data_IF_255368115000
#
_entry.id   IF_255368115000
#
_cell.length_a   1.000
_cell.length_b   1.000
_cell.length_c   1.000
_cell.angle_alpha   90.00
_cell.angle_beta   90.00
_cell.angle_gamma   90.00
#
_symmetry.space_group_name_H-M   'P 1'
#
loop_
_entity.id
_entity.type
_entity.pdbx_description
1 polymer ?
#
# COMPACT_ATOMS: atom_id res chain seq x y z
N UNK A 1 10.08 14.12 -1.09
CA UNK A 1 9.26 15.42 -1.77
C UNK A 1 7.71 15.20 -1.68
N UNK A 2 6.82 16.24 -1.28
CA UNK A 2 5.89 16.33 -1.46
C UNK A 2 5.81 17.15 -2.75
N UNK A 3 4.68 15.94 -3.57
CA UNK A 3 4.16 16.09 -4.67
C UNK A 3 2.73 16.91 -4.58
N UNK A 4 2.02 17.86 -5.28
CA UNK A 4 0.92 18.19 -5.27
C UNK A 4 0.52 17.58 -6.46
N UNK A 5 -1.28 16.97 -6.10
CA UNK A 5 -1.53 16.36 -7.93
C UNK A 5 -3.11 17.17 -7.82
N UNK A 6 -2.83 17.88 -9.11
CA UNK A 6 -4.00 18.48 -9.25
C UNK A 6 -4.55 18.18 -11.11
N UNK A 7 -5.49 18.70 -11.80
CA UNK A 7 -5.98 18.34 -13.03
C UNK A 7 -5.45 18.69 -13.84
N UNK A 8 -5.04 18.12 -15.08
CA UNK A 8 -4.13 19.20 -16.27
C UNK A 8 -4.67 19.39 -16.72
N UNK A 9 -4.43 20.68 -17.02
CA UNK A 9 -5.06 22.05 -17.68
C UNK A 9 -4.94 21.71 -19.16
N UNK A 10 -5.65 22.72 -19.65
CA UNK A 10 -4.86 22.91 -21.67
C UNK A 10 -4.08 23.73 -21.57
N UNK A 11 -3.59 24.28 -20.69
CA UNK A 11 -1.85 25.05 -21.46
C UNK A 11 -1.40 24.06 -20.24
N UNK A 12 -1.45 22.90 -19.90
CA UNK A 12 -0.38 21.89 -19.38
C UNK A 12 -0.31 20.66 -20.66
N UNK A 13 -0.88 20.47 -21.19
CA UNK A 13 -1.07 19.74 -22.94
C UNK A 13 0.06 19.97 -23.38
N UNK A 14 1.61 20.94 -23.73
CA UNK A 14 2.56 21.55 -24.01
C UNK A 14 3.69 20.78 -23.18
N UNK A 15 3.36 20.92 -22.23
CA UNK A 15 4.39 19.93 -21.33
C UNK A 15 4.06 18.56 -21.19
N UNK A 16 2.84 18.09 -21.00
CA UNK A 16 2.19 16.51 -21.09
C UNK A 16 2.88 15.97 -22.12
N UNK A 17 2.98 16.85 -23.88
CA UNK A 17 3.45 16.07 -25.19
C UNK A 17 5.18 15.95 -24.50
N UNK A 18 5.88 16.98 -24.19
CA UNK A 18 7.42 16.89 -24.18
C UNK A 18 7.26 16.02 -22.82
N UNK A 19 6.85 15.29 -22.18
CA UNK A 19 7.26 14.30 -21.02
C UNK A 19 6.62 13.21 -21.82
N UNK A 20 5.32 12.74 -22.52
CA UNK A 20 5.07 11.84 -23.29
C UNK A 20 6.16 11.47 -24.47
N UNK A 21 6.78 12.13 -25.33
CA UNK A 21 7.68 11.98 -25.96
C UNK A 21 9.33 11.26 -25.32
N UNK A 22 9.70 11.74 -24.20
CA UNK A 22 10.38 10.93 -23.67
C UNK A 22 10.08 9.66 -22.78
N UNK A 23 9.00 9.25 -22.73
CA UNK A 23 8.16 8.52 -22.00
C UNK A 23 8.32 7.15 -23.08
N UNK A 24 7.91 7.63 -24.10
CA UNK A 24 7.53 6.25 -25.22
C UNK A 24 8.70 6.19 -26.45
N UNK A 25 8.88 5.37 -27.15
CA UNK A 25 8.84 5.13 -28.86
C UNK A 25 8.48 5.88 -29.62
N UNK A 26 8.53 6.54 -30.49
CA UNK A 26 7.70 7.54 -31.45
C UNK A 26 6.23 7.10 -32.28
N UNK A 27 6.82 5.45 -32.39
CA UNK A 27 5.33 4.82 -32.55
C UNK A 27 4.29 4.38 -32.19
N UNK A 28 5.26 4.74 -30.59
CA UNK A 28 3.96 4.48 -28.93
C UNK A 28 3.65 5.31 -28.80
N UNK A 29 3.89 6.91 -28.76
CA UNK A 29 3.40 7.73 -28.27
C UNK A 29 2.53 8.29 -28.50
N UNK A 30 1.22 9.21 -27.62
CA UNK A 30 0.18 9.89 -28.43
C UNK A 30 0.71 11.05 -28.89
N UNK A 31 0.16 11.11 -30.07
CA UNK A 31 0.63 12.45 -30.92
C UNK A 31 -0.35 13.80 -29.96
N UNK A 32 0.83 15.07 -30.10
CA UNK A 32 0.07 16.18 -29.57
C UNK A 32 -1.72 16.52 -29.72
N UNK A 33 -2.15 16.41 -31.18
CA UNK A 33 -3.56 16.42 -31.16
C UNK A 33 -4.31 15.07 -30.61
N UNK A 34 -4.12 14.01 -30.27
CA UNK A 34 -4.88 12.69 -29.40
C UNK A 34 -4.54 13.22 -27.95
N UNK A 35 -3.50 14.03 -27.33
CA UNK A 35 -3.77 14.37 -25.95
C UNK A 35 -4.33 15.71 -25.86
N UNK A 36 -4.41 16.90 -26.79
CA UNK A 36 -5.65 17.96 -27.14
C UNK A 36 -6.70 17.18 -26.65
N UNK A 37 -7.24 16.51 -27.80
CA UNK A 37 -8.93 15.74 -28.12
C UNK A 37 -9.07 15.25 -26.47
N UNK A 38 -8.45 14.66 -26.21
CA UNK A 38 -8.93 13.79 -24.96
C UNK A 38 -8.88 14.72 -23.37
N UNK A 39 -7.74 16.17 -23.45
CA UNK A 39 -7.87 16.74 -22.45
C UNK A 39 -9.50 17.57 -22.77
N UNK A 40 -9.60 18.06 -24.33
CA UNK A 40 -10.76 18.43 -24.30
C UNK A 40 -12.37 17.63 -24.12
N UNK A 41 -12.15 16.74 -23.91
CA UNK A 41 -13.15 15.74 -23.87
C UNK A 41 -13.54 14.69 -22.47
N UNK A 42 -12.35 14.71 -22.19
CA UNK A 42 -12.03 13.53 -20.77
C UNK A 42 -10.61 14.74 -19.69
N UNK A 43 -10.85 15.67 -19.70
CA UNK A 43 -10.09 16.45 -18.92
C UNK A 43 -10.19 16.02 -17.18
N UNK A 44 -11.22 15.63 -16.83
CA UNK A 44 -11.37 15.55 -15.20
C UNK A 44 -11.12 13.83 -15.27
N UNK A 45 -10.16 13.59 -16.14
CA UNK A 45 -9.45 12.37 -16.21
C UNK A 45 -8.01 12.33 -16.27
N UNK A 46 -7.75 13.59 -16.71
CA UNK A 46 -6.28 14.18 -16.68
C UNK A 46 -5.98 14.05 -15.33
N UNK A 47 -5.22 13.71 -14.44
CA UNK A 47 -4.50 14.12 -13.07
C UNK A 47 -3.23 14.41 -13.44
N UNK A 48 -2.45 15.29 -13.05
CA UNK A 48 -0.77 15.76 -12.99
C UNK A 48 0.04 15.88 -11.76
N UNK A 49 1.03 15.20 -11.85
CA UNK A 49 1.91 15.69 -10.25
C UNK A 49 2.56 16.34 -10.64
N UNK A 50 2.65 17.71 -9.52
CA UNK A 50 3.24 18.76 -9.49
C UNK A 50 4.40 18.97 -8.64
N UNK A 51 5.46 19.56 -8.65
CA UNK A 51 6.39 20.18 -7.63
C UNK A 51 5.52 21.63 -7.25
N UNK A 52 5.95 21.65 -5.67
CA UNK A 52 5.39 23.06 -5.05
C UNK A 52 6.20 24.24 -5.45
N UNK A 53 7.62 23.97 -5.80
CA UNK A 53 8.46 25.64 -6.23
C UNK A 53 10.06 24.59 -6.47
N UNK A 54 9.77 25.29 -8.15
CA UNK A 54 8.70 26.01 -8.74
C UNK A 54 7.41 25.09 -8.96
N UNK A 55 6.31 25.61 -9.33
CA UNK A 55 5.37 24.85 -9.66
C UNK A 55 5.35 24.03 -11.11
N UNK A 56 5.65 22.42 -11.12
CA UNK A 56 5.63 21.67 -12.33
C UNK A 56 5.23 20.95 -12.58
N UNK A 57 4.80 20.67 -13.72
CA UNK A 57 3.85 18.97 -14.62
C UNK A 57 5.44 18.17 -14.50
N UNK A 58 5.18 16.98 -13.39
CA UNK A 58 6.61 16.34 -13.41
C UNK A 58 5.73 15.05 -14.27
N UNK A 59 4.90 14.47 -14.17
CA UNK A 59 4.13 13.79 -14.51
C UNK A 59 2.89 13.46 -14.40
N UNK A 60 2.47 12.37 -15.40
CA UNK A 60 0.77 13.17 -15.59
C UNK A 60 0.19 11.31 -15.95
N UNK A 61 -1.36 11.08 -15.95
CA UNK A 61 -2.03 10.28 -16.37
C UNK A 61 -3.13 10.78 -17.06
N UNK A 62 -3.43 10.24 -18.30
CA UNK A 62 -4.49 10.56 -18.71
C UNK A 62 -5.21 9.55 -19.57
N UNK A 63 -6.77 9.70 -19.23
CA UNK A 63 -7.62 8.73 -19.48
C UNK A 63 -8.88 8.92 -21.05
N UNK A 64 -9.75 7.89 -21.10
CA UNK A 64 -11.08 8.50 -21.34
C UNK A 64 -11.86 7.47 -20.78
N UNK A 65 -13.03 7.47 -20.89
CA UNK A 65 -14.39 6.48 -20.49
C UNK A 65 -14.51 5.42 -21.86
N UNK A 66 -14.70 3.77 -21.51
CA UNK A 66 -14.89 3.22 -22.40
C UNK A 66 -16.54 2.36 -21.56
N UNK A 67 -16.85 2.04 -22.24
CA UNK A 67 -18.48 1.11 -21.69
C UNK A 67 -17.98 -0.22 -21.76
N UNK A 68 -16.92 -0.93 -22.47
CA UNK A 68 -16.34 -2.28 -22.26
C UNK A 68 -15.32 -2.41 -21.33
N UNK A 69 -15.70 -3.46 -20.57
CA UNK A 69 -14.88 -3.80 -19.74
C UNK A 69 -13.17 -4.47 -19.73
N UNK A 70 -12.94 -4.66 -21.27
CA UNK A 70 -11.32 -5.03 -21.70
C UNK A 70 -11.65 -3.73 -22.40
N UNK A 71 -10.06 -3.67 -23.08
CA UNK A 71 -8.88 -2.53 -24.27
C UNK A 71 -9.08 -3.36 -25.14
N UNK A 72 -9.91 -2.61 -26.22
CA UNK A 72 -9.97 -2.79 -27.60
C UNK A 72 -9.56 -1.86 -28.26
N UNK A 73 -9.12 -1.56 -29.73
CA UNK A 73 -8.60 -0.64 -30.39
C UNK A 73 -9.52 0.38 -29.94
N UNK A 74 -10.86 0.44 -30.16
CA UNK A 74 -11.89 1.47 -30.43
C UNK A 74 -12.11 1.97 -28.96
N UNK A 75 -11.47 1.24 -27.94
CA UNK A 75 -11.67 2.09 -26.69
C UNK A 75 -10.17 3.17 -26.56
N UNK A 76 -9.21 2.28 -26.79
CA UNK A 76 -7.80 3.10 -27.00
C UNK A 76 -7.58 4.21 -27.76
N UNK A 77 -8.84 4.82 -28.40
CA UNK A 77 -8.59 5.94 -29.67
C UNK A 77 -10.25 6.58 -29.39
N UNK A 78 -11.33 6.29 -28.66
CA UNK A 78 -12.74 7.28 -28.61
C UNK A 78 -13.14 7.46 -27.09
N UNK A 79 -13.36 8.34 -26.80
CA UNK A 79 -14.08 8.60 -25.58
C UNK A 79 -15.46 8.31 -25.13
N UNK A 80 -16.10 7.21 -24.94
CA UNK A 80 -17.63 7.78 -24.41
C UNK A 80 -18.23 8.07 -22.83
N UNK A 81 -18.82 8.81 -22.91
CA UNK A 81 -19.19 9.86 -22.12
C UNK A 81 -20.24 9.04 -21.11
N UNK A 82 -20.53 8.25 -21.64
CA UNK A 82 -22.11 7.00 -21.06
C UNK A 82 -20.67 5.78 -20.05
N UNK A 83 -19.61 5.71 -20.56
CA UNK A 83 -18.57 4.49 -20.22
C UNK A 83 -18.76 4.76 -18.80
N UNK A 84 -18.59 3.12 -18.02
CA UNK A 84 -18.31 2.88 -16.86
C UNK A 84 -16.87 2.49 -16.43
N UNK A 85 -15.98 2.03 -17.75
CA UNK A 85 -14.63 1.89 -17.14
C UNK A 85 -14.06 3.18 -17.61
N UNK A 86 -12.41 3.54 -16.99
CA UNK A 86 -11.74 4.20 -17.34
C UNK A 86 -10.49 3.69 -17.78
N UNK A 87 -10.29 4.08 -19.25
CA UNK A 87 -9.43 3.58 -20.45
C UNK A 87 -7.80 4.20 -20.33
N UNK A 88 -6.77 3.86 -19.11
CA UNK A 88 -5.72 4.74 -19.34
C UNK A 88 -5.07 4.37 -20.73
N UNK A 89 -4.79 5.66 -21.24
CA UNK A 89 -3.93 5.76 -22.20
C UNK A 89 -2.18 6.25 -22.26
N UNK A 90 -2.00 6.83 -21.02
CA UNK A 90 -0.41 7.47 -20.84
C UNK A 90 -0.39 7.55 -19.22
N UNK A 91 0.58 6.90 -18.66
CA UNK A 91 1.39 6.88 -17.56
C UNK A 91 2.70 7.47 -17.72
N UNK A 92 2.99 8.68 -17.70
CA UNK A 92 4.58 9.58 -17.82
C UNK A 92 4.82 10.35 -16.49
N UNK A 93 6.07 10.10 -16.15
CA UNK A 93 6.99 10.93 -15.36
C UNK A 93 8.20 11.07 -16.44
N UNK A 94 8.72 12.82 -15.68
CA UNK A 94 9.48 13.33 -16.32
C UNK A 94 10.66 12.70 -16.23
N UNK A 95 12.12 12.54 -16.87
CA UNK A 95 13.40 11.32 -16.95
C UNK A 95 13.51 11.68 -15.36
N UNK A 96 13.59 13.49 -15.36
CA UNK A 96 14.66 13.89 -13.98
C UNK A 96 13.74 13.57 -12.65
N UNK A 97 12.43 13.02 -12.69
CA UNK A 97 12.08 12.83 -11.26
C UNK A 97 11.81 11.15 -11.70
N UNK A 98 12.11 10.09 -12.81
CA UNK A 98 12.10 8.73 -12.50
C UNK A 98 12.91 8.01 -11.37
N UNK A 99 12.26 6.72 -10.78
CA UNK A 99 12.89 6.54 -9.34
C UNK A 99 12.69 7.13 -7.80
N UNK A 100 11.99 8.27 -8.12
CA UNK A 100 11.42 8.78 -6.69
C UNK A 100 10.28 8.10 -6.55
N UNK A 101 9.56 7.78 -7.02
CA UNK A 101 7.98 6.77 -6.68
C UNK A 101 6.76 7.72 -6.78
N UNK A 102 7.09 8.86 -8.11
CA UNK A 102 6.25 9.43 -8.38
C UNK A 102 5.20 9.15 -9.51
N UNK A 103 5.69 8.30 -10.37
CA UNK A 103 4.26 7.21 -10.39
C UNK A 103 3.68 6.37 -9.80
N UNK A 104 4.18 5.91 -8.98
CA UNK A 104 3.42 5.09 -7.88
C UNK A 104 2.26 6.20 -7.01
N UNK A 105 2.64 7.33 -6.57
CA UNK A 105 2.40 8.35 -5.74
C UNK A 105 0.95 8.48 -6.84
N UNK A 106 1.25 8.88 -8.37
CA UNK A 106 0.16 9.23 -9.16
C UNK A 106 -0.76 8.26 -9.42
N UNK A 107 -0.15 7.09 -9.95
CA UNK A 107 -1.23 5.77 -9.81
C UNK A 107 -2.41 5.69 -8.46
N UNK A 108 -1.76 5.21 -7.69
CA UNK A 108 -2.28 5.68 -5.77
C UNK A 108 -3.22 6.30 -5.45
N UNK A 109 -2.81 7.63 -6.45
CA UNK A 109 -4.03 9.07 -5.91
C UNK A 109 -4.69 9.23 -7.24
N UNK A 110 -4.61 8.33 -8.40
CA UNK A 110 -5.47 8.53 -9.47
C UNK A 110 -6.59 7.51 -9.38
N UNK A 111 -6.51 6.02 -8.65
CA UNK A 111 -7.62 5.09 -8.29
C UNK A 111 -8.23 5.64 -7.43
N UNK A 112 -7.74 6.23 -6.61
CA UNK A 112 -8.46 6.87 -5.15
C UNK A 112 -9.74 7.97 -5.43
N UNK A 113 -9.52 8.77 -6.52
CA UNK A 113 -10.34 9.58 -7.42
C UNK A 113 -11.25 9.21 -8.10
N UNK A 114 -10.93 7.82 -8.99
CA UNK A 114 -11.63 7.45 -9.44
C UNK A 114 -12.89 6.54 -9.05
N UNK A 115 -12.14 5.94 -7.50
CA UNK A 115 -13.25 5.08 -6.73
C UNK A 115 -14.04 6.10 -6.11
N UNK A 116 -14.06 7.14 -5.88
CA UNK A 116 -14.79 8.25 -5.55
C UNK A 116 -15.97 8.83 -6.72
N UNK A 117 -15.82 8.49 -7.85
CA UNK A 117 -16.62 8.65 -8.93
C UNK A 117 -17.66 7.67 -9.22
N UNK A 118 -18.71 8.29 -9.10
CA UNK A 118 -20.13 7.65 -9.46
C UNK A 118 -19.67 6.94 -11.14
N UNK A 119 -20.85 5.98 -10.44
CA UNK A 119 -20.61 5.34 -12.01
C UNK A 119 -19.53 4.36 -13.10
N UNK A 120 -18.18 4.67 -12.40
CA UNK A 120 -16.89 4.15 -12.70
C UNK A 120 -16.60 2.96 -11.62
N UNK A 121 -17.12 1.95 -12.37
CA UNK A 121 -16.52 0.36 -12.11
C UNK A 121 -15.01 0.00 -11.99
N UNK A 122 -14.12 0.66 -12.81
CA UNK A 122 -12.69 0.47 -12.41
C UNK A 122 -12.03 0.98 -13.61
N UNK A 123 -10.16 0.15 -13.57
CA UNK A 123 -9.95 1.42 -14.92
C UNK A 123 -8.93 0.11 -15.23
N UNK A 124 -8.81 0.34 -16.16
CA UNK A 124 -8.13 -0.37 -17.60
C UNK A 124 -6.76 0.49 -18.05
N UNK A 125 -5.70 -0.54 -18.27
CA UNK A 125 -4.67 0.05 -19.10
C UNK A 125 -3.56 -1.34 -19.58
N UNK A 126 -3.11 -0.93 -20.92
CA UNK A 126 -1.92 -2.39 -21.47
C UNK A 126 -0.77 -1.66 -20.40
N UNK A 127 0.48 -2.56 -20.51
CA UNK A 127 1.62 -2.67 -20.06
C UNK A 127 2.63 -3.39 -20.87
N UNK A 128 4.06 -2.94 -20.71
CA UNK A 128 5.51 -3.48 -21.29
C UNK A 128 5.10 -4.63 -19.99
N UNK A 129 5.80 -5.80 -20.32
CA UNK A 129 6.22 -6.94 -19.06
C UNK A 129 7.12 -6.20 -18.03
N UNK A 130 7.72 -5.56 -18.22
CA UNK A 130 8.78 -4.84 -17.19
C UNK A 130 7.90 -4.23 -16.62
N UNK A 131 6.76 -3.54 -16.65
CA UNK A 131 5.81 -2.27 -16.24
C UNK A 131 4.79 -3.40 -15.16
N UNK A 132 4.88 -4.74 -15.59
CA UNK A 132 3.65 -5.10 -14.56
C UNK A 132 3.93 -5.16 -13.45
N UNK A 133 5.18 -5.13 -12.30
CA UNK A 133 4.84 -5.14 -10.75
C UNK A 133 5.29 -3.64 -10.47
N UNK A 134 4.85 -2.30 -11.32
CA UNK A 134 4.93 -1.14 -10.92
C UNK A 134 2.78 -1.06 -11.03
N UNK A 135 2.49 -1.66 -11.63
CA UNK A 135 0.73 -1.69 -11.60
C UNK A 135 0.47 -2.50 -10.71
N UNK A 136 0.60 -3.91 -10.44
CA UNK A 136 0.60 -4.40 -9.68
C UNK A 136 0.56 -3.43 -7.73
N UNK A 137 1.60 -3.23 -7.44
CA UNK A 137 2.05 -2.28 -6.26
C UNK A 137 0.91 -1.08 -6.25
N UNK A 138 0.34 -0.35 -7.22
CA UNK A 138 -0.50 0.80 -7.34
C UNK A 138 -1.71 -0.19 -7.12
N UNK A 139 -2.03 -1.30 -6.98
CA UNK A 139 -3.21 -2.04 -6.92
C UNK A 139 -4.42 -2.40 -8.18
N UNK A 140 -3.24 -2.28 -9.31
CA UNK A 140 -3.49 -3.11 -10.62
C UNK A 140 -3.30 -5.12 -10.80
N UNK A 141 -4.38 -5.81 -11.31
CA UNK A 141 -4.17 -7.32 -11.40
C UNK A 141 -3.85 -7.62 -13.12
N UNK A 142 -2.96 -8.31 -13.16
CA UNK A 142 -2.43 -8.96 -14.28
C UNK A 142 -3.87 -9.46 -14.75
N UNK A 143 -4.56 -9.11 -16.23
CA UNK A 143 -5.53 -10.31 -16.46
C UNK A 143 -4.74 -11.18 -18.02
N UNK A 144 -3.66 -10.91 -18.35
CA UNK A 144 -3.19 -11.33 -19.41
C UNK A 144 -2.55 -10.26 -20.87
N UNK A 145 -2.08 -11.30 -22.02
CA UNK A 145 -1.60 -10.73 -23.06
C UNK A 145 -2.79 -9.85 -23.56
N UNK A 146 -2.98 -8.40 -24.08
CA UNK A 146 -3.96 -7.59 -24.83
C UNK A 146 -4.10 -8.14 -26.21
N UNK A 147 -4.84 -8.04 -27.06
CA UNK A 147 -5.48 -8.40 -27.80
C UNK A 147 -5.00 -6.78 -28.95
N UNK A 148 -5.18 -5.57 -28.00
CA UNK A 148 -4.59 -4.07 -28.69
C UNK A 148 -3.05 -4.38 -29.10
N UNK A 149 -2.53 -4.64 -30.19
CA UNK A 149 -1.60 -4.22 -30.77
C UNK A 149 -0.74 -2.69 -30.75
N UNK A 150 0.16 -2.27 -30.19
CA UNK A 150 0.43 -0.72 -30.25
C UNK A 150 2.32 -1.15 -29.84
N UNK A 151 2.36 -0.26 -31.67
CA UNK A 151 4.06 -0.61 -31.96
C UNK A 151 4.32 -1.87 -31.73
N UNK A 152 5.76 -2.03 -31.93
CA UNK A 152 6.29 -3.83 -32.16
C UNK A 152 6.33 -4.96 -31.08
N UNK A 153 5.94 -4.44 -29.73
CA UNK A 153 6.42 -5.76 -28.55
C UNK A 153 5.12 -5.62 -28.10
N UNK A 154 4.82 -7.24 -27.82
CA UNK A 154 3.45 -7.60 -27.33
C UNK A 154 3.22 -6.51 -25.89
N UNK A 155 1.59 -6.18 -25.54
CA UNK A 155 1.09 -5.21 -24.42
C UNK A 155 0.74 -6.86 -23.48
N UNK A 156 0.66 -6.38 -22.16
CA UNK A 156 -0.24 -6.71 -21.10
C UNK A 156 -1.40 -5.82 -20.43
N UNK A 157 -2.88 -6.60 -20.50
CA UNK A 157 -3.71 -5.80 -19.84
C UNK A 157 -3.68 -6.37 -18.79
N UNK A 158 -3.79 -5.04 -17.75
CA UNK A 158 -4.23 -5.22 -16.57
C UNK A 158 -5.35 -4.49 -15.79
N UNK A 159 -6.19 -4.52 -15.09
CA UNK A 159 -7.26 -4.22 -14.32
C UNK A 159 -7.38 -3.63 -13.15
N UNK A 160 -8.16 -2.37 -12.87
CA UNK A 160 -8.01 -2.05 -11.30
C UNK A 160 -9.86 -2.32 -11.50
N UNK A 161 -10.36 -2.92 -10.52
CA UNK A 161 -12.06 -3.10 -10.57
C UNK A 161 -12.58 -2.19 -9.31
N UNK A 162 -13.16 -1.30 -9.25
CA UNK A 162 -14.35 -1.16 -7.78
C UNK A 162 -15.63 -1.38 -7.59
N UNK A 163 -15.82 -1.81 -6.18
CA UNK A 163 -16.89 -2.60 -5.63
C UNK A 163 -18.42 -1.74 -6.42
N UNK A 164 -19.06 -2.74 -6.81
CA UNK A 164 -20.41 -2.03 -7.32
C UNK A 164 -21.03 -1.23 -6.08
N UNK A 165 -21.65 -0.29 -5.98
CA UNK A 165 -22.38 0.46 -4.90
C UNK A 165 -23.97 0.11 -5.76
N UNK A 166 -24.79 -0.87 -5.09
CA UNK A 166 -25.87 -1.13 -5.78
C UNK A 166 -26.72 -0.01 -5.93
N UNK A 167 -27.30 0.19 -7.05
CA UNK A 167 -28.32 1.92 -7.14
C UNK A 167 -29.61 1.60 -6.46
N UNK A 168 -29.92 2.34 -5.57
CA UNK A 168 -30.56 2.35 -5.07
C UNK A 168 -32.31 1.95 -5.30
N UNK A 169 -32.96 1.27 -4.77
CA UNK A 169 -34.43 0.98 -4.88
C UNK A 169 -35.29 1.16 -3.42
N UNK A 170 -35.76 1.95 -2.58
CA UNK A 170 -35.86 2.36 -1.59
C UNK A 170 -36.93 1.33 -0.95
N UNK A 171 -37.00 1.69 0.38
CA UNK A 171 -38.28 1.68 1.19
C UNK A 171 -37.61 1.65 2.60
N UNK A 172 -38.27 2.26 3.51
CA UNK A 172 -38.79 3.29 4.97
C UNK A 172 -37.76 2.57 5.94
N UNK A 173 -37.44 3.71 6.84
CA UNK A 173 -37.16 3.74 8.23
C UNK A 173 -36.58 2.56 8.69
N UNK A 174 -35.74 2.28 9.89
CA UNK A 174 -35.36 1.99 10.99
C UNK A 174 -34.39 2.22 11.38
N UNK A 175 -34.33 3.32 12.41
CA UNK A 175 -33.20 3.87 13.26
C UNK A 175 -32.29 2.37 13.29
N UNK A 176 -30.93 2.03 13.09
CA UNK A 176 -29.72 2.08 13.50
C UNK A 176 -28.95 3.06 13.05
N UNK A 177 -27.82 3.73 14.05
CA UNK A 177 -26.85 4.10 13.26
C UNK A 177 -25.90 3.35 13.02
N UNK A 178 -25.29 3.15 11.76
CA UNK A 178 -23.83 3.18 11.16
C UNK A 178 -23.92 2.68 9.82
N UNK A 179 -23.77 3.25 8.88
CA UNK A 179 -23.46 2.92 7.47
C UNK A 179 -21.72 3.49 7.79
N UNK A 180 -20.76 2.96 8.41
CA UNK A 180 -19.54 3.48 8.82
C UNK A 180 -18.72 2.91 7.04
N UNK A 181 -17.78 3.92 6.47
CA UNK A 181 -16.99 3.90 6.03
C UNK A 181 -16.03 2.39 6.47
N UNK A 182 -15.53 2.21 5.41
CA UNK A 182 -15.06 0.23 5.87
C UNK A 182 -13.53 0.83 6.89
N UNK A 183 -13.57 0.32 7.82
CA UNK A 183 -12.89 1.40 8.41
C UNK A 183 -11.80 0.12 8.78
N UNK A 184 -10.78 0.79 8.90
CA UNK A 184 -9.21 -0.44 9.33
C UNK A 184 -9.00 -0.89 10.68
N UNK A 185 -10.20 -1.09 11.47
CA UNK A 185 -10.53 -1.54 12.54
C UNK A 185 -10.53 -0.79 13.84
N UNK A 186 -10.21 -0.58 14.56
CA UNK A 186 -10.67 0.16 15.93
C UNK A 186 -9.25 0.32 16.56
N UNK A 187 -8.60 1.13 17.36
CA UNK A 187 -7.25 1.08 18.16
C UNK A 187 -7.65 0.11 20.14
N UNK A 188 -6.51 -0.95 20.46
CA UNK A 188 -6.87 -1.09 21.42
C UNK A 188 -7.49 -0.84 22.45
N UNK A 189 -7.50 0.69 23.10
CA UNK A 189 -7.90 1.25 24.31
C UNK A 189 -9.61 1.89 24.31
N UNK A 190 -10.07 1.04 23.06
CA UNK A 190 -11.68 0.98 22.25
C UNK A 190 -12.49 -0.42 22.80
N UNK A 191 -11.34 -1.26 22.92
CA UNK A 191 -12.07 -2.85 24.19
C UNK A 191 -12.11 -2.75 25.44
N UNK A 192 -13.00 -2.38 25.89
CA UNK A 192 -13.16 -2.02 27.32
C UNK A 192 -12.59 -3.32 28.52
N UNK A 193 -12.98 -4.20 27.43
CA UNK A 193 -12.00 -5.86 28.39
C UNK A 193 -11.22 -5.61 27.95
N UNK A 194 -10.17 -5.19 27.22
CA UNK A 194 -9.10 -4.84 26.80
C UNK A 194 -8.50 -5.89 26.40
N UNK A 195 -7.41 -6.74 26.52
CA UNK A 195 -6.80 -8.01 25.96
C UNK A 195 -7.68 -8.78 25.90
N UNK A 196 -8.86 -9.18 26.64
CA UNK A 196 -9.34 -10.51 27.34
C UNK A 196 -10.31 -10.64 25.85
N UNK A 197 -10.62 -9.01 25.14
CA UNK A 197 -11.81 -9.03 24.19
C UNK A 197 -11.12 -9.91 22.89
N UNK A 198 -9.63 -9.33 22.75
CA UNK A 198 -8.89 -9.51 21.58
C UNK A 198 -7.89 -10.87 21.58
N UNK A 199 -7.84 -11.37 22.59
CA UNK A 199 -7.04 -12.82 22.96
C UNK A 199 -8.35 -13.75 22.97
N UNK A 200 -8.08 -15.02 22.23
CA UNK A 200 -8.57 -16.47 22.22
C UNK A 200 -7.86 -16.88 23.73
N UNK A 201 -9.02 -17.10 24.45
CA UNK A 201 -8.50 -17.73 25.73
C UNK A 201 -8.45 -19.43 25.65
N UNK A 202 -8.68 -20.08 24.59
CA UNK A 202 -8.14 -21.32 24.37
C UNK A 202 -7.16 -21.62 23.60
N UNK A 203 -6.67 -20.80 23.20
CA UNK A 203 -4.77 -20.75 22.02
C UNK A 203 -3.71 -19.87 22.56
N UNK A 204 -4.50 -18.34 23.13
CA UNK A 204 -3.62 -17.97 23.64
C UNK A 204 -3.20 -16.75 22.21
N UNK A 205 -4.24 -16.85 20.55
CA UNK A 205 -3.63 -16.05 19.69
C UNK A 205 -4.77 -14.93 19.60
N UNK A 206 -4.38 -13.92 18.61
CA UNK A 206 -5.37 -12.95 17.96
C UNK A 206 -6.47 -13.59 18.04
N UNK A 207 -7.65 -13.01 18.44
CA UNK A 207 -9.07 -12.78 17.88
C UNK A 207 -8.97 -12.62 16.60
N UNK A 208 -9.03 -11.46 16.50
CA UNK A 208 -9.09 -10.09 15.60
C UNK A 208 -7.88 -10.18 14.45
N UNK A 209 -8.18 -9.74 13.32
CA UNK A 209 -7.06 -9.35 12.20
C UNK A 209 -6.52 -7.35 12.45
N UNK A 210 -5.43 -7.96 12.58
CA UNK A 210 -4.84 -6.58 12.85
C UNK A 210 -4.01 -5.56 11.56
N UNK A 211 -4.28 -4.13 11.44
CA UNK A 211 -4.21 -3.39 10.96
C UNK A 211 -3.36 -2.00 10.85
N UNK A 212 -2.85 -1.70 10.48
CA UNK A 212 -1.48 -0.27 10.56
C UNK A 212 -2.35 0.95 11.37
N UNK A 213 -1.59 1.57 12.05
CA UNK A 213 -2.41 1.92 13.14
C UNK A 213 -2.56 3.63 12.69
N UNK A 214 -2.22 3.97 11.36
CA UNK A 214 -2.79 4.92 10.63
C UNK A 214 -4.28 4.71 10.30
N UNK A 215 -5.08 5.71 10.50
CA UNK A 215 -5.93 5.98 9.65
C UNK A 215 -6.47 5.59 8.61
N UNK A 216 -5.84 5.93 7.87
CA UNK A 216 -5.36 6.43 6.37
C UNK A 216 -4.85 5.51 5.75
N UNK A 217 -4.36 4.49 6.33
CA UNK A 217 -3.87 3.21 6.07
C UNK A 217 -4.17 2.29 6.16
N UNK A 218 -4.07 0.99 5.15
CA UNK A 218 -5.44 -0.04 5.19
C UNK A 218 -4.40 -1.25 5.35
N UNK A 219 -3.38 -1.29 5.36
CA UNK A 219 -2.32 -2.55 5.19
C UNK A 219 -2.61 -3.22 6.62
N UNK A 220 -2.62 -4.41 5.73
CA UNK A 220 -3.16 -5.78 6.68
C UNK A 220 -1.58 -5.95 7.02
N UNK A 221 -2.03 -6.54 8.45
CA UNK A 221 -0.47 -6.68 9.17
C UNK A 221 -0.19 -8.14 9.76
N UNK A 222 -1.24 -8.56 10.48
CA UNK A 222 -1.42 -9.58 10.81
C UNK A 222 -2.94 -10.87 10.68
N UNK A 223 -3.26 -11.80 9.92
CA UNK A 223 -4.30 -12.40 10.29
C UNK A 223 -4.93 -13.17 11.64
N UNK A 224 -6.45 -13.10 12.01
CA UNK A 224 -6.51 -13.36 12.99
C UNK A 224 -6.11 -14.67 13.31
N UNK A 225 -5.81 -15.01 14.62
CA UNK A 225 -4.90 -16.88 14.67
C UNK A 225 -4.16 -16.96 14.21
N UNK A 226 -2.55 -15.82 14.35
CA UNK A 226 -1.55 -15.71 13.72
C UNK A 226 -0.70 -16.15 15.02
N UNK A 227 -0.61 -14.30 15.39
CA UNK A 227 -0.06 -14.20 16.58
C UNK A 227 -0.41 -14.50 18.33
N UNK A 228 0.76 -14.92 19.14
CA UNK A 228 0.07 -15.16 20.71
C UNK A 228 0.47 -13.84 20.86
N UNK A 229 -0.31 -13.95 21.89
CA UNK A 229 -0.06 -12.94 23.20
C UNK A 229 0.65 -13.54 24.27
N UNK A 230 1.83 -12.23 24.32
CA UNK A 230 2.82 -12.47 25.40
C UNK A 230 2.90 -10.93 26.24
N UNK A 231 2.55 -11.13 27.69
CA UNK A 231 2.71 -9.55 28.29
C UNK A 231 3.96 -9.01 28.27
N UNK A 232 4.70 -7.75 28.17
CA UNK A 232 5.66 -7.19 27.86
C UNK A 232 6.34 -6.75 29.98
N UNK A 233 7.64 -6.86 29.80
CA UNK A 233 7.89 -6.88 31.29
C UNK A 233 8.56 -5.51 31.28
N UNK A 234 8.71 -5.12 32.36
CA UNK A 234 9.16 -3.78 32.85
C UNK A 234 10.78 -3.45 32.20
N UNK A 235 11.27 -4.25 31.88
CA UNK A 235 12.92 -4.78 31.40
C UNK A 235 12.31 -4.29 29.90
N UNK A 236 11.45 -4.42 29.43
CA UNK A 236 11.25 -4.96 27.66
C UNK A 236 11.78 -3.41 27.06
N UNK A 237 12.31 -3.70 26.09
CA UNK A 237 13.03 -2.21 25.40
C UNK A 237 11.88 -1.55 24.87
N UNK A 238 12.21 -0.02 24.97
CA UNK A 238 10.91 0.98 24.59
C UNK A 238 10.85 1.04 23.13
N UNK A 239 10.13 0.79 22.70
CA UNK A 239 10.16 1.48 21.27
C UNK A 239 10.67 2.94 20.74
N UNK A 240 11.39 3.33 19.99
CA UNK A 240 11.35 4.88 19.22
C UNK A 240 9.29 5.63 19.53
N UNK A 241 9.52 6.92 19.78
CA UNK A 241 8.67 7.57 19.24
C UNK A 241 8.17 7.33 18.09
N UNK A 242 7.09 7.26 17.46
CA UNK A 242 6.46 7.15 15.81
C UNK A 242 6.86 8.16 15.33
N UNK A 243 7.11 8.66 13.56
CA UNK A 243 7.19 9.87 13.62
C UNK A 243 5.96 10.73 13.02
N UNK A 244 4.48 10.15 13.47
CA UNK A 244 3.60 10.23 13.25
C UNK A 244 2.83 10.12 14.49
N UNK A 245 2.55 11.09 15.71
CA UNK A 245 1.61 10.37 16.54
C UNK A 245 0.20 10.00 15.96
N UNK A 246 -0.03 8.63 16.39
CA UNK A 246 -1.24 8.16 16.16
C UNK A 246 -2.11 8.69 16.76
N UNK A 247 -3.12 9.65 16.42
CA UNK A 247 -3.75 10.97 16.88
C UNK A 247 -4.77 9.72 18.10
N UNK A 248 -4.54 10.87 19.46
CA UNK A 248 -4.44 10.04 20.80
C UNK A 248 -3.70 11.34 21.55
N UNK A 249 -3.75 11.69 22.50
CA UNK A 249 -3.52 12.79 23.85
C UNK A 249 -2.29 11.32 24.18
N UNK A 250 -1.24 12.29 24.92
CA UNK A 250 0.12 11.34 25.79
C UNK A 250 -0.43 10.94 26.61
N UNK A 251 -0.89 9.22 27.34
CA UNK A 251 -1.41 8.92 28.49
C UNK A 251 -0.27 8.85 30.08
N UNK A 252 -0.73 9.50 30.65
CA UNK A 252 -0.11 9.98 31.66
C UNK A 252 0.98 8.78 32.19
N UNK A 253 2.45 9.07 32.05
CA UNK A 253 3.25 8.16 32.67
C UNK A 253 3.06 7.61 34.07
N UNK A 254 2.69 6.54 33.82
CA UNK A 254 2.47 5.33 34.79
C UNK A 254 1.80 4.05 34.46
N UNK A 255 2.89 3.19 34.04
CA UNK A 255 2.52 1.34 34.40
C UNK A 255 0.89 1.08 33.16
N UNK A 256 1.30 1.40 31.88
CA UNK A 256 0.80 1.08 31.09
C UNK A 256 1.29 -0.40 30.32
N UNK A 257 0.75 -1.95 31.40
CA UNK A 257 1.35 -3.10 30.65
C UNK A 257 1.70 -3.46 29.20
N UNK A 258 2.73 -3.28 29.47
CA UNK A 258 3.15 -3.18 28.01
C UNK A 258 2.85 -4.71 26.94
N UNK A 259 2.39 -4.92 25.79
CA UNK A 259 1.81 -6.24 25.40
C UNK A 259 2.62 -6.34 24.15
N UNK A 260 2.82 -7.32 23.40
CA UNK A 260 2.77 -7.89 21.91
C UNK A 260 2.33 -9.40 21.50
N UNK A 261 1.80 -9.20 20.44
CA UNK A 261 1.97 -9.91 19.11
C UNK A 261 2.88 -10.73 18.81
N UNK A 262 3.47 -12.09 19.75
CA UNK A 262 4.43 -12.45 18.77
C UNK A 262 4.16 -13.46 18.28
N UNK A 263 4.80 -13.37 17.17
CA UNK A 263 5.56 -13.87 15.73
C UNK A 263 5.98 -14.57 15.34
N UNK A 264 6.43 -15.87 15.01
CA UNK A 264 7.64 -17.10 15.14
C UNK A 264 8.43 -16.72 13.74
N UNK A 265 7.49 -16.22 12.77
CA UNK A 265 8.15 -16.52 11.44
C UNK A 265 7.87 -14.63 10.68
N UNK A 266 8.85 -14.34 10.00
CA UNK A 266 8.35 -12.95 9.58
C UNK A 266 7.30 -13.24 8.05
N UNK A 267 7.54 -14.09 7.62
CA UNK A 267 6.45 -14.77 6.93
C UNK A 267 5.34 -15.65 7.07
N UNK A 268 4.62 -15.03 8.28
CA UNK A 268 3.63 -15.18 8.66
C UNK A 268 2.92 -13.65 9.20
N UNK A 269 3.50 -12.63 8.83
CA UNK A 269 2.80 -11.52 8.34
C UNK A 269 2.80 -11.25 7.02
N UNK A 270 1.45 -10.57 6.95
CA UNK A 270 1.08 -10.30 5.69
C UNK A 270 1.68 -9.08 4.74
N UNK A 271 1.53 -7.93 5.52
CA UNK A 271 2.50 -6.87 4.88
C UNK A 271 2.76 -6.12 5.97
N UNK A 272 4.10 -7.01 6.07
CA UNK A 272 5.50 -6.23 7.55
C UNK A 272 6.43 -5.68 6.53
N UNK A 273 7.27 -4.19 6.92
CA UNK A 273 8.24 -4.34 6.56
C UNK A 273 9.73 -3.96 7.47
N UNK A 274 10.52 -4.18 7.33
CA UNK A 274 11.94 -4.17 8.63
C UNK A 274 12.77 -2.55 8.12
N UNK A 275 13.23 -2.26 8.99
CA UNK A 275 13.98 -0.90 9.16
C UNK A 275 15.28 -1.74 8.77
N UNK A 276 16.36 -0.82 8.64
CA UNK A 276 17.97 -0.82 8.99
C UNK A 276 18.02 -1.35 9.85
N UNK A 277 19.51 -2.34 10.27
CA UNK A 277 19.99 -2.40 11.47
C UNK A 277 20.12 -1.45 12.51
N UNK A 278 19.34 -1.04 13.63
CA UNK A 278 19.67 -0.02 14.71
C UNK A 278 20.38 -0.41 16.04
N UNK A 279 21.41 0.30 16.44
CA UNK A 279 21.96 -0.16 18.12
C UNK A 279 20.99 -0.45 18.76
N UNK A 280 20.62 -1.03 19.95
CA UNK A 280 20.03 -1.49 20.70
C UNK A 280 20.81 -0.18 21.60
N UNK A 281 19.64 0.68 21.98
CA UNK A 281 19.74 1.81 22.92
C UNK A 281 20.46 1.52 24.14
N UNK A 282 21.23 2.13 24.53
CA UNK A 282 21.96 1.83 25.40
C UNK A 282 21.42 2.46 26.71
N UNK A 283 20.86 2.03 27.98
CA UNK A 283 20.42 2.47 29.53
C UNK A 283 21.84 3.23 29.75
N UNK A 284 21.48 4.13 29.46
CA UNK A 284 22.65 5.71 30.28
C UNK A 284 24.11 5.47 30.48
N UNK A 285 25.05 5.39 29.65
CA UNK A 285 26.31 6.57 29.91
C UNK A 285 27.56 5.91 28.55
N UNK A 286 27.70 7.36 28.74
CA UNK A 286 28.97 6.98 27.91
C UNK A 286 29.85 6.03 28.20
N UNK A 287 30.04 5.60 26.79
CA UNK A 287 31.48 4.44 26.43
C UNK A 287 31.46 3.93 25.41
N UNK A 288 32.78 4.14 25.21
CA UNK A 288 33.01 3.65 23.47
C UNK A 288 33.34 1.86 23.02
N UNK A 289 31.85 1.71 23.02
CA UNK A 289 31.74 0.37 22.62
C UNK A 289 30.76 -0.20 21.28
N UNK A 290 30.94 -0.55 20.13
CA UNK A 290 30.32 -0.92 18.99
C UNK A 290 29.61 -1.83 19.16
N UNK A 291 28.74 -2.41 20.12
CA UNK A 291 27.74 -2.96 19.97
C UNK A 291 27.09 -3.38 18.80
N UNK A 292 26.98 -4.41 17.51
CA UNK A 292 26.57 -4.37 16.58
C UNK A 292 25.26 -3.91 16.69
N UNK A 293 24.89 -3.37 16.06
CA UNK A 293 23.21 -3.07 15.47
C UNK A 293 22.27 -4.27 15.30
N UNK A 294 21.85 -5.05 16.34
CA UNK A 294 20.80 -6.47 16.42
C UNK A 294 19.74 -6.11 15.89
N UNK A 295 19.04 -5.22 16.48
CA UNK A 295 17.24 -4.43 16.27
C UNK A 295 17.20 -4.46 15.13
N UNK A 296 16.23 -5.21 14.37
CA UNK A 296 15.64 -4.68 13.21
C UNK A 296 13.54 -4.08 13.84
N UNK A 297 13.40 -2.90 13.59
CA UNK A 297 11.95 -2.32 13.74
C UNK A 297 11.23 -2.93 12.95
N UNK A 298 9.83 -2.94 13.07
CA UNK A 298 8.73 -3.41 11.95
C UNK A 298 8.21 -2.25 12.07
N UNK A 299 7.68 -2.37 10.68
CA UNK A 299 7.48 -1.13 9.96
C UNK A 299 6.35 -2.07 9.20
N UNK A 300 5.06 -0.67 8.81
CA UNK A 300 3.85 -0.87 7.76
C UNK A 300 4.37 -1.20 6.59
N UNK A 301 4.56 -2.28 5.64
CA UNK A 301 5.14 -2.08 4.38
C UNK A 301 4.56 -1.20 3.27
N UNK A 302 3.16 -0.79 3.19
CA UNK A 302 2.38 0.16 2.48
C UNK A 302 2.72 1.98 2.63
N UNK A 303 2.95 2.12 4.03
CA UNK A 303 2.80 3.56 4.17
C UNK A 303 4.59 3.86 5.07
N UNK A 304 5.37 2.71 5.19
CA UNK A 304 6.43 2.79 5.86
C UNK A 304 6.48 3.52 7.58
N UNK A 305 5.41 3.41 7.84
CA UNK A 305 4.89 3.94 9.34
C UNK A 305 5.39 2.59 10.26
N UNK A 306 6.24 3.21 11.48
CA UNK A 306 6.79 2.38 12.47
C UNK A 306 7.84 3.40 13.70
N UNK A 307 8.53 2.52 14.17
CA UNK A 307 8.32 1.57 14.56
C UNK A 307 6.81 0.87 15.08
N UNK A 308 6.16 -0.12 14.57
CA UNK A 308 5.08 -0.71 15.08
C UNK A 308 5.69 -1.74 16.05
N UNK A 309 6.71 -2.38 16.16
CA UNK A 309 7.11 -3.77 16.61
C UNK A 309 8.29 -3.90 16.54
N UNK A 310 9.43 -4.94 17.02
CA UNK A 310 11.01 -5.42 16.86
C UNK A 310 10.87 -6.21 16.56
N UNK A 311 12.18 -6.80 16.27
CA UNK A 311 12.66 -8.30 16.53
C UNK A 311 14.12 -8.25 16.83
N UNK A 312 14.91 -9.07 17.18
CA UNK A 312 16.47 -8.99 17.60
C UNK A 312 16.99 -10.09 16.31
N UNK A 313 17.86 -9.66 15.47
CA UNK A 313 18.41 -10.46 14.99
C UNK A 313 20.13 -11.06 15.27
N UNK A 314 20.48 -10.78 16.28
CA UNK A 314 21.43 -11.53 17.23
C UNK A 314 22.72 -11.33 16.31
N UNK A 315 22.95 -10.12 15.71
CA UNK A 315 23.74 -9.85 14.54
C UNK A 315 23.25 -10.62 13.20
N UNK A 316 22.68 -11.60 13.05
CA UNK A 316 22.52 -12.57 11.38
C UNK A 316 21.72 -11.50 10.48
N UNK A 317 21.58 -11.88 9.40
CA UNK A 317 21.06 -10.99 8.35
C UNK A 317 19.33 -11.62 8.09
N UNK A 318 18.63 -10.78 8.57
CA UNK A 318 16.97 -11.43 8.52
C UNK A 318 16.89 -11.45 6.75
N UNK A 319 17.47 -10.92 6.04
CA UNK A 319 17.04 -11.57 4.50
C UNK A 319 17.48 -12.49 4.12
N UNK A 320 18.89 -13.09 4.56
CA UNK A 320 19.37 -14.24 4.44
C UNK A 320 18.25 -15.48 4.91
N UNK A 321 17.32 -14.95 6.13
CA UNK A 321 16.61 -16.01 7.10
C UNK A 321 15.06 -16.17 5.82
N UNK A 322 15.15 -14.91 5.99
CA UNK A 322 13.48 -15.09 4.89
C UNK A 322 13.71 -16.03 3.88
N UNK A 323 14.94 -15.81 3.07
CA UNK A 323 15.21 -16.79 2.05
C UNK A 323 15.22 -18.20 2.26
N UNK A 324 15.98 -18.31 2.90
CA UNK A 324 15.90 -19.99 3.12
C UNK A 324 14.90 -20.24 3.80
N UNK A 325 13.65 -19.61 4.96
CA UNK A 325 12.49 -19.93 5.06
C UNK A 325 11.70 -20.21 3.70
N UNK A 326 11.71 -19.43 2.93
CA UNK A 326 10.80 -19.36 1.66
C UNK A 326 11.60 -20.89 0.62
N UNK A 327 12.76 -20.66 0.32
CA UNK A 327 13.18 -22.10 0.05
C UNK A 327 12.92 -23.24 0.44
N UNK A 328 12.69 -23.26 1.87
CA UNK A 328 12.57 -24.21 2.43
C UNK A 328 11.21 -24.63 2.26
N UNK A 329 10.06 -24.02 1.99
CA UNK A 329 8.70 -24.22 2.06
C UNK A 329 8.46 -24.44 0.26
N UNK A 330 9.23 -24.22 -0.48
CA UNK A 330 9.00 -24.21 -1.93
C UNK A 330 10.01 -26.16 -1.95
N UNK A 331 10.99 -26.28 -1.35
CA UNK A 331 11.71 -27.73 -1.46
C UNK A 331 10.50 -29.24 -1.35
N UNK A 332 9.41 -28.98 -0.98
CA UNK A 332 8.47 -30.38 -0.81
C UNK A 332 9.04 -31.51 -0.47
N UNK A 333 9.99 -31.58 0.62
CA UNK A 333 10.03 -33.36 1.50
C UNK A 333 9.12 -33.19 2.98
N UNK A 334 8.12 -34.26 2.89
CA UNK A 334 7.51 -34.38 3.96
C UNK A 334 8.81 -35.17 5.38
N UNK A 335 9.78 -34.96 5.33
CA UNK A 335 10.50 -35.23 7.05
C UNK A 335 10.22 -34.04 7.55
N UNK A 336 10.21 -34.35 9.33
CA UNK A 336 9.96 -33.40 9.91
C UNK A 336 10.54 -31.66 9.99
N UNK A 337 9.33 -30.83 9.69
CA UNK A 337 10.07 -29.62 8.84
C UNK A 337 11.01 -28.91 9.91
N UNK A 338 11.59 -28.30 9.16
CA UNK A 338 13.32 -28.04 9.98
C UNK A 338 12.26 -27.08 11.03
N UNK A 339 13.02 -27.72 11.98
CA UNK A 339 12.98 -26.92 13.72
C UNK A 339 12.66 -25.37 13.64
N UNK A 340 11.45 -24.60 13.57
CA UNK A 340 11.77 -23.32 13.67
C UNK A 340 12.79 -22.88 15.20
N UNK A 341 14.05 -22.61 14.89
CA UNK A 341 14.98 -22.33 15.96
C UNK A 341 14.23 -21.14 17.12
N UNK A 342 13.32 -22.55 18.00
CA UNK A 342 12.96 -21.91 18.97
C UNK A 342 13.81 -20.82 19.77
N UNK A 343 13.05 -19.97 19.94
CA UNK A 343 13.57 -18.45 20.78
C UNK A 343 13.66 -16.99 19.42
N UNK A 344 13.54 -17.33 18.44
CA UNK A 344 12.93 -16.07 18.09
C UNK A 344 12.32 -15.21 17.53
N UNK A 345 11.77 -14.35 18.28
CA UNK A 345 10.01 -14.34 17.78
C UNK A 345 10.02 -12.75 17.51
N UNK A 346 8.83 -12.55 16.55
CA UNK A 346 8.71 -10.98 16.14
C UNK A 346 7.58 -10.39 16.78
N UNK A 347 8.03 -9.09 17.58
CA UNK A 347 7.32 -8.88 18.46
C UNK A 347 6.64 -7.50 17.69
N UNK A 348 4.69 -7.65 17.87
CA UNK A 348 4.19 -6.46 17.27
C UNK A 348 3.18 -6.05 18.53
N UNK A 349 4.14 -4.21 18.93
CA UNK A 349 3.05 -3.90 20.14
C UNK A 349 1.58 -3.42 19.57
N UNK A 350 1.01 -3.83 20.66
CA UNK A 350 -0.53 -4.24 20.83
C UNK A 350 -1.15 -2.60 21.17
N UNK A 351 -0.92 -1.87 21.26
CA UNK A 351 -0.97 -0.42 21.08
C UNK A 351 -0.80 0.38 19.75
N UNK A 352 0.07 0.01 19.03
CA UNK A 352 0.68 0.60 17.50
C UNK A 352 -0.39 -0.14 16.07
N UNK A 353 -1.24 -1.01 16.97
CA UNK A 353 -1.84 -1.51 15.83
C UNK A 353 -3.80 -1.12 16.06
N UNK A 354 -4.29 -1.53 14.65
CA UNK A 354 -5.76 -1.83 14.80
C UNK A 354 -6.35 -3.16 15.47
N UNK A 355 -7.47 -3.29 15.71
CA UNK A 355 -8.09 -4.66 15.45
C UNK A 355 -9.36 -4.77 14.81
N UNK A 356 -10.20 -5.25 13.86
CA UNK A 356 -10.99 -5.70 13.47
C UNK A 356 -11.09 -7.11 14.11
N UNK A 357 -11.97 -7.28 14.79
CA UNK A 357 -12.78 -8.58 15.96
C UNK A 357 -13.62 -9.02 14.33
#
# INVERSE_FOLDING_TARGET
MALEYALVQADDIPRTYEIERAGFPEDEAASLDSLRYRQENAGQLFLGAYTPSPRQLVGYICSTLTTSPTLTHDSMSTHEANGSYVAIHSVCVDKAQRGKGVASGLLKEYLKRLEGTERIKGARLIAHEELIPLYERAGFALVGKSDVTHGARPWFEMKADFADRPATAGVAESEEDEGEVRSPGRPMRWFKGGMDELVDQATGLNKADLFCPRADCRCFLLRRGTGKWVQGHATDFELPALPHPVSSPTPPSSSSSRGYWSVSSPLAFENIGFSRNAAPPSSSTSSTSSAPATIKYLTCADCDHGPLGWHDTEGRDLGMEVQAENEAREGGQGGAGPEVRKGREFLLAVERVRYRV
#
